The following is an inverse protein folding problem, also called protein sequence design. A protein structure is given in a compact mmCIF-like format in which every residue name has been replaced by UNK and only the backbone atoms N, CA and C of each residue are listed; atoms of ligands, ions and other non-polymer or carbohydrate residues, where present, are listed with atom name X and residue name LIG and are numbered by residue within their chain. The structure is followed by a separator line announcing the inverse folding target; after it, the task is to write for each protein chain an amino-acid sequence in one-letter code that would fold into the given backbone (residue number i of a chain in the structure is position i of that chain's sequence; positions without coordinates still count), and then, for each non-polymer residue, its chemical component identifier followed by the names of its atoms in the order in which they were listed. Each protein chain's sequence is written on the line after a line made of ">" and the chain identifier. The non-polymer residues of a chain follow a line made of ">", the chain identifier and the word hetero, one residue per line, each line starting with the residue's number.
data_IF_398706579362
#
_entry.id   IF_398706579362
#
_cell.length_a   1.000
_cell.length_b   1.000
_cell.length_c   1.000
_cell.angle_alpha   90.00
_cell.angle_beta   90.00
_cell.angle_gamma   90.00
#
_symmetry.space_group_name_H-M   'P 1'
#
loop_
_entity.id
_entity.type
_entity.pdbx_description
1 polymer ?
#
# COMPACT_ATOMS: atom_id res chain seq x y z
N UNK A 1 -69.36 31.80 17.50
CA UNK A 1 -68.46 30.40 18.29
C UNK A 1 -67.69 29.55 17.60
N UNK A 2 -66.75 29.81 16.71
CA UNK A 2 -66.39 28.91 14.85
C UNK A 2 -65.32 28.23 15.59
N UNK A 3 -65.36 27.18 15.28
CA UNK A 3 -64.48 26.02 15.70
C UNK A 3 -63.31 25.80 15.37
N UNK A 4 -62.05 25.71 16.30
CA UNK A 4 -60.57 24.99 16.08
C UNK A 4 -60.77 23.87 14.89
N UNK A 5 -59.89 23.72 14.51
CA UNK A 5 -59.93 22.54 13.37
C UNK A 5 -58.80 22.42 13.75
N UNK A 6 -57.60 21.64 13.99
CA UNK A 6 -56.42 20.59 13.91
C UNK A 6 -56.08 19.94 12.48
N UNK A 7 -55.06 20.48 12.21
CA UNK A 7 -54.66 18.80 11.22
C UNK A 7 -53.49 19.72 10.22
N UNK A 8 -52.37 18.89 10.60
CA UNK A 8 -51.31 19.05 9.21
C UNK A 8 -49.99 19.70 9.82
N UNK A 9 -49.37 18.80 10.24
CA UNK A 9 -47.67 19.26 10.44
C UNK A 9 -47.36 18.38 9.52
N UNK A 10 -46.81 18.95 8.44
CA UNK A 10 -45.68 17.88 7.71
C UNK A 10 -44.92 18.77 6.54
N UNK A 11 -43.87 19.78 6.12
CA UNK A 11 -43.47 20.12 5.16
C UNK A 11 -42.16 20.84 5.04
N UNK A 12 -41.25 20.31 6.03
CA UNK A 12 -39.77 19.60 5.82
C UNK A 12 -38.52 20.77 5.33
N UNK A 13 -38.10 20.97 6.35
CA UNK A 13 -37.14 22.14 5.93
C UNK A 13 -36.06 20.83 5.15
N UNK A 14 -35.38 21.76 4.41
CA UNK A 14 -34.56 21.26 3.08
C UNK A 14 -32.94 20.64 4.11
N UNK A 15 -33.40 19.39 4.34
CA UNK A 15 -32.31 18.24 4.79
C UNK A 15 -31.01 18.72 3.69
N UNK A 16 -30.20 19.45 3.78
CA UNK A 16 -29.60 19.42 2.45
C UNK A 16 -28.54 18.18 3.04
N UNK A 17 -28.61 17.18 2.37
CA UNK A 17 -27.86 15.87 2.49
C UNK A 17 -26.20 16.50 1.93
N UNK A 18 -25.69 16.48 3.47
CA UNK A 18 -24.34 16.21 2.93
C UNK A 18 -23.87 15.36 2.57
N UNK A 19 -23.36 14.70 1.14
CA UNK A 19 -23.19 13.98 0.17
C UNK A 19 -21.64 13.52 1.09
N UNK A 20 -21.17 13.08 2.38
CA UNK A 20 -19.83 12.65 2.36
C UNK A 20 -19.22 11.99 1.24
N UNK A 21 -18.85 11.81 0.20
CA UNK A 21 -17.50 10.90 -0.29
C UNK A 21 -16.76 10.30 0.42
N UNK A 22 -17.36 8.77 1.14
CA UNK A 22 -16.95 7.82 1.43
C UNK A 22 -15.70 7.36 0.35
N UNK A 23 -14.08 8.26 0.43
CA UNK A 23 -13.69 6.97 -0.21
C UNK A 23 -13.35 5.75 0.45
N UNK A 24 -13.37 4.59 -0.65
CA UNK A 24 -13.63 3.54 -0.33
C UNK A 24 -12.03 3.23 -0.71
N UNK A 25 -10.99 3.04 0.90
CA UNK A 25 -9.92 2.74 0.66
C UNK A 25 -9.29 1.51 -0.35
N UNK A 26 -8.74 1.17 -1.50
CA UNK A 26 -8.88 -0.06 -2.33
C UNK A 26 -7.87 -0.96 -1.65
N UNK A 27 -7.46 -2.26 -1.44
CA UNK A 27 -6.26 -2.37 -0.29
C UNK A 27 -5.64 -2.70 -1.84
N UNK A 28 -4.44 -2.77 -1.19
CA UNK A 28 -3.11 -2.72 -2.02
C UNK A 28 -3.20 -4.41 -2.31
N UNK A 29 -2.55 -4.92 -4.03
CA UNK A 29 -2.83 -6.04 -4.02
C UNK A 29 -1.23 -6.61 -4.33
N UNK A 30 -0.14 -7.13 -2.82
CA UNK A 30 1.12 -7.16 -3.67
C UNK A 30 0.93 -8.88 -2.73
N UNK A 31 1.30 -10.04 -3.39
CA UNK A 31 0.86 -11.38 -3.44
C UNK A 31 2.75 -11.67 -3.17
N UNK A 32 3.37 -12.28 -2.34
CA UNK A 32 4.59 -13.38 -2.10
C UNK A 32 4.71 -14.30 -3.43
N UNK A 33 5.60 -14.78 -3.54
CA UNK A 33 5.88 -16.18 -4.14
C UNK A 33 6.89 -16.95 -3.70
N UNK A 34 7.58 -18.18 -3.81
CA UNK A 34 8.00 -18.89 -2.96
C UNK A 34 9.44 -19.05 -4.02
N UNK A 35 9.76 -18.27 -4.92
CA UNK A 35 10.83 -18.37 -5.81
C UNK A 35 12.04 -18.58 -5.27
N UNK A 36 12.31 -17.86 -3.70
CA UNK A 36 13.53 -17.78 -2.86
C UNK A 36 13.79 -19.11 -2.17
N UNK A 37 13.14 -19.81 -1.89
CA UNK A 37 13.03 -20.54 -1.08
C UNK A 37 12.30 -20.63 0.73
N UNK A 38 13.96 -20.48 1.00
CA UNK A 38 13.78 -19.95 2.76
C UNK A 38 14.38 -18.19 2.86
N UNK A 39 14.89 -17.67 1.41
CA UNK A 39 15.23 -16.33 1.79
C UNK A 39 13.45 -15.76 1.02
N UNK A 40 12.59 -16.33 1.23
CA UNK A 40 11.13 -15.94 1.23
C UNK A 40 10.76 -13.98 1.30
N UNK A 41 10.40 -13.41 0.26
CA UNK A 41 9.57 -12.19 0.92
C UNK A 41 8.71 -12.01 1.89
N UNK A 42 8.32 -11.10 2.77
CA UNK A 42 7.50 -11.46 4.30
C UNK A 42 6.84 -9.72 3.81
N UNK A 43 4.98 -10.11 4.03
CA UNK A 43 4.34 -8.67 4.23
C UNK A 43 4.16 -8.64 5.19
N UNK A 44 4.00 -7.87 6.22
CA UNK A 44 3.59 -7.33 7.41
C UNK A 44 2.51 -6.56 7.30
N UNK A 45 1.53 -6.84 6.65
CA UNK A 45 -0.27 -6.18 6.78
C UNK A 45 -0.46 -5.45 7.54
N UNK A 46 -1.34 -4.22 7.25
CA UNK A 46 -1.64 -3.55 8.74
C UNK A 46 -0.64 -2.30 9.10
N UNK A 47 0.25 -1.69 8.46
CA UNK A 47 1.93 -1.19 9.13
C UNK A 47 1.09 0.29 8.51
N UNK A 48 0.82 1.19 9.96
CA UNK A 48 0.58 2.61 9.82
C UNK A 48 2.09 3.33 9.41
N UNK A 49 2.59 4.45 8.72
CA UNK A 49 3.25 5.33 8.73
C UNK A 49 2.76 6.75 8.28
N UNK A 50 2.86 7.53 8.94
CA UNK A 50 2.55 8.70 8.72
C UNK A 50 0.80 9.14 8.71
N UNK A 51 -0.40 8.19 9.75
CA UNK A 51 -1.54 7.64 9.81
C UNK A 51 -1.97 7.38 8.29
N UNK A 52 -0.95 6.76 7.10
CA UNK A 52 -1.58 6.08 5.47
C UNK A 52 -1.46 4.82 6.49
N UNK A 53 -2.35 4.46 6.11
CA UNK A 53 -1.73 2.14 5.69
C UNK A 53 -1.05 2.17 4.96
N UNK A 54 -0.03 1.20 5.35
CA UNK A 54 1.19 0.93 4.36
C UNK A 54 1.42 -0.59 4.49
N UNK A 55 1.72 -1.56 3.53
CA UNK A 55 2.64 -2.69 3.31
C UNK A 55 3.97 -2.39 3.80
N UNK A 56 5.00 -3.43 4.92
CA UNK A 56 5.75 -3.32 5.15
C UNK A 56 6.52 -4.67 4.65
N UNK A 57 7.40 -4.72 4.15
CA UNK A 57 8.21 -5.61 2.98
C UNK A 57 9.18 -5.90 3.53
N UNK A 58 9.52 -7.13 4.00
CA UNK A 58 10.01 -7.87 4.92
C UNK A 58 11.52 -8.90 4.26
N UNK A 59 12.39 -9.78 4.86
CA UNK A 59 13.06 -10.89 4.23
C UNK A 59 13.86 -10.00 2.95
N UNK A 60 13.82 -11.30 2.57
CA UNK A 60 14.42 -11.35 0.39
C UNK A 60 15.65 -11.75 0.79
N UNK A 61 16.20 -11.86 -0.76
CA UNK A 61 17.65 -12.71 -0.50
C UNK A 61 18.53 -11.68 -0.30
N UNK A 62 20.13 -11.61 -0.09
CA UNK A 62 20.82 -10.70 0.19
C UNK A 62 21.91 -11.24 -0.02
N UNK A 63 22.15 -10.77 -1.00
CA UNK A 63 23.78 -11.43 -2.39
C UNK A 63 24.78 -9.56 -2.45
N UNK A 64 25.78 -9.45 -1.58
CA UNK A 64 26.23 -8.23 -1.45
C UNK A 64 25.29 -7.32 -1.03
N UNK A 65 25.92 -5.71 -1.66
CA UNK A 65 24.84 -4.82 -2.24
C UNK A 65 23.45 -4.94 -2.49
N UNK A 66 23.07 -6.07 -2.91
CA UNK A 66 21.75 -6.19 -3.49
C UNK A 66 21.23 -6.58 -2.78
N UNK A 67 19.83 -6.38 -2.56
CA UNK A 67 18.69 -7.16 -2.05
C UNK A 67 17.40 -7.37 -2.91
N UNK A 68 17.34 -9.12 -3.10
CA UNK A 68 16.02 -9.45 -4.24
C UNK A 68 15.01 -9.60 -3.30
N UNK A 69 13.90 -9.43 -3.90
CA UNK A 69 12.38 -9.67 -3.64
C UNK A 69 11.90 -10.20 -4.81
N UNK A 70 11.22 -11.25 -4.24
CA UNK A 70 10.29 -11.50 -5.75
C UNK A 70 8.88 -11.71 -5.31
N UNK A 71 7.92 -11.25 -5.94
CA UNK A 71 6.59 -11.41 -5.92
C UNK A 71 5.63 -11.84 -7.08
N UNK A 72 4.83 -12.84 -6.83
CA UNK A 72 3.56 -13.18 -7.37
C UNK A 72 2.80 -11.79 -8.38
N UNK A 73 2.58 -10.81 -7.83
CA UNK A 73 1.73 -9.80 -7.63
C UNK A 73 2.23 -8.72 -6.97
N UNK A 74 2.13 -7.34 -7.43
CA UNK A 74 2.76 -6.29 -7.03
C UNK A 74 1.97 -4.86 -7.37
N UNK A 75 0.88 -4.46 -6.70
CA UNK A 75 -0.10 -3.51 -6.90
C UNK A 75 0.13 -2.56 -5.59
N UNK A 76 0.18 -1.53 -6.33
CA UNK A 76 0.14 -0.39 -4.42
C UNK A 76 -0.89 0.72 -5.03
N UNK A 77 -2.04 0.37 -4.06
CA UNK A 77 -3.21 1.56 -4.87
C UNK A 77 -3.14 3.03 -4.09
N UNK A 78 -3.88 3.64 -4.75
CA UNK A 78 -3.74 5.24 -4.50
C UNK A 78 -4.22 5.52 -2.80
N UNK A 79 -3.24 6.12 -1.97
CA UNK A 79 -3.46 6.61 -0.82
C UNK A 79 -2.68 5.54 0.13
N UNK A 80 -1.72 4.57 -0.37
CA UNK A 80 -1.28 3.53 0.03
C UNK A 80 0.10 3.22 -0.10
N UNK A 81 1.08 2.96 0.77
CA UNK A 81 2.37 2.80 0.38
C UNK A 81 3.04 1.49 0.78
N UNK A 82 3.67 0.92 -0.24
CA UNK A 82 4.78 0.14 0.01
C UNK A 82 6.22 0.65 0.33
N UNK A 83 6.73 -0.32 1.52
CA UNK A 83 7.92 -0.04 2.42
C UNK A 83 8.87 -1.05 2.41
N UNK A 84 9.77 -1.01 1.81
CA UNK A 84 11.33 -2.06 1.67
C UNK A 84 11.76 -1.41 2.80
N UNK A 85 12.07 -3.07 3.54
CA UNK A 85 12.70 -2.47 5.00
C UNK A 85 14.30 -3.14 4.58
N UNK A 86 15.27 -2.44 4.49
CA UNK A 86 16.54 -2.59 4.10
C UNK A 86 17.25 -2.94 5.80
N UNK A 87 17.65 -4.32 5.81
CA UNK A 87 18.23 -4.92 7.39
C UNK A 87 19.73 -4.22 7.80
N UNK A 88 20.27 -3.78 7.20
CA UNK A 88 22.07 -3.44 7.07
C UNK A 88 22.22 -2.38 5.88
N UNK A 89 23.04 -1.00 6.14
CA UNK A 89 23.19 0.14 5.65
C UNK A 89 24.24 -0.86 4.59
N UNK A 90 24.78 -1.64 4.14
CA UNK A 90 25.74 -1.74 3.00
C UNK A 90 24.95 -2.60 1.80
N UNK A 91 23.76 -2.79 1.82
CA UNK A 91 22.88 -2.70 0.59
C UNK A 91 22.51 -1.55 0.16
N UNK A 92 22.56 -1.44 -1.25
CA UNK A 92 22.69 -0.22 -2.36
C UNK A 92 21.49 -0.06 -3.27
N UNK A 93 20.98 -1.22 -3.55
CA UNK A 93 19.72 -1.79 -4.70
C UNK A 93 18.55 -3.04 -3.58
N UNK A 94 17.81 -2.19 -3.81
CA UNK A 94 16.53 -3.50 -3.50
C UNK A 94 15.86 -3.85 -5.04
N UNK A 95 15.58 -5.06 -5.69
CA UNK A 95 15.77 -5.63 -6.58
C UNK A 95 14.29 -6.68 -6.50
N UNK A 96 13.46 -5.84 -6.99
CA UNK A 96 12.31 -6.79 -6.98
C UNK A 96 11.61 -7.81 -8.43
N UNK A 97 11.09 -8.24 -8.48
CA UNK A 97 10.63 -9.57 -9.44
C UNK A 97 9.33 -9.86 -9.08
N UNK A 98 8.50 -9.65 -10.30
CA UNK A 98 7.11 -10.25 -10.30
C UNK A 98 7.11 -11.24 -11.64
N UNK A 99 6.84 -12.39 -11.14
CA UNK A 99 6.62 -13.46 -11.81
C UNK A 99 5.50 -13.97 -12.14
N UNK A 100 4.02 -12.95 -11.47
CA UNK A 100 3.00 -13.27 -12.46
C UNK A 100 3.11 -12.68 -13.52
N UNK A 101 1.45 -12.99 -14.29
CA UNK A 101 1.20 -12.22 -15.76
C UNK A 101 0.27 -11.21 -15.68
N UNK A 102 -0.08 -10.56 -14.51
CA UNK A 102 -0.76 -9.30 -13.85
C UNK A 102 0.29 -8.14 -14.18
N UNK A 103 0.17 -7.06 -15.12
CA UNK A 103 0.76 -6.08 -14.73
C UNK A 103 1.08 -5.34 -13.39
N UNK A 104 1.87 -4.82 -12.64
CA UNK A 104 1.92 -4.28 -11.23
C UNK A 104 1.24 -2.51 -12.13
N UNK A 105 0.53 -1.97 -10.95
CA UNK A 105 -0.36 -0.81 -10.70
C UNK A 105 0.14 -0.64 -9.70
N UNK A 106 0.75 0.96 -9.78
CA UNK A 106 1.59 1.54 -8.82
C UNK A 106 1.11 2.90 -9.01
N UNK A 107 0.14 3.37 -8.17
CA UNK A 107 -0.46 4.67 -7.66
C UNK A 107 -0.48 5.02 -6.31
N UNK A 108 -0.03 4.17 -5.99
CA UNK A 108 0.74 4.74 -3.98
C UNK A 108 2.19 5.10 -3.92
N UNK A 109 2.56 5.04 -2.81
CA UNK A 109 4.08 5.84 -2.81
C UNK A 109 4.85 4.22 -2.74
N UNK A 110 5.61 4.52 -3.28
CA UNK A 110 7.05 3.07 -2.86
C UNK A 110 8.26 3.98 -1.90
N UNK A 111 8.69 3.35 -0.86
CA UNK A 111 9.82 3.93 -0.18
C UNK A 111 10.40 3.18 0.22
N UNK A 112 12.02 3.38 1.03
CA UNK A 112 12.32 2.43 1.96
C UNK A 112 13.00 2.92 3.44
N UNK A 113 12.79 1.88 4.24
CA UNK A 113 12.83 2.25 5.52
C UNK A 113 14.37 1.44 5.99
N UNK A 114 15.30 2.02 6.57
CA UNK A 114 16.44 1.62 7.26
C UNK A 114 16.33 1.25 8.66
N UNK A 115 15.31 1.74 9.03
CA UNK A 115 15.37 1.45 10.82
C UNK A 115 13.64 1.51 11.21
N UNK A 116 13.01 1.79 10.87
CA UNK A 116 11.55 1.87 10.93
C UNK A 116 10.92 3.43 11.64
N UNK A 117 12.46 4.57 11.52
CA UNK A 117 12.40 5.58 11.16
C UNK A 117 12.19 6.02 9.83
N UNK A 118 11.46 7.36 9.52
CA UNK A 118 11.58 7.79 8.59
C UNK A 118 12.91 7.86 7.09
N UNK A 119 12.47 7.92 6.02
CA UNK A 119 13.26 7.30 5.31
C UNK A 119 14.78 8.30 5.38
N UNK A 120 15.81 7.60 5.40
CA UNK A 120 16.88 8.61 4.82
C UNK A 120 17.18 8.65 3.81
N UNK A 121 17.53 10.03 3.00
CA UNK A 121 17.36 9.93 1.42
C UNK A 121 19.13 9.76 1.38
N UNK A 122 19.72 8.43 1.20
CA UNK A 122 20.73 7.71 0.70
C UNK A 122 19.95 7.34 -1.02
N UNK A 123 21.18 7.30 -1.97
CA UNK A 123 20.48 6.99 -3.30
C UNK A 123 20.45 5.47 -3.52
N UNK A 124 19.00 5.24 -2.81
CA UNK A 124 18.51 3.60 -3.63
C UNK A 124 17.91 3.65 -4.47
N UNK A 125 18.06 2.38 -5.42
CA UNK A 125 17.78 2.22 -6.63
C UNK A 125 16.57 0.80 -6.73
N UNK A 126 15.28 1.25 -6.18
CA UNK A 126 14.13 0.14 -6.85
C UNK A 126 13.94 -0.09 -8.51
N UNK A 127 14.74 -1.20 -9.10
CA UNK A 127 13.43 -2.01 -9.66
C UNK A 127 12.93 -2.98 -10.02
N UNK A 128 11.62 -2.93 -10.61
CA UNK A 128 10.30 -3.89 -11.04
C UNK A 128 10.72 -4.76 -12.49
N UNK A 129 11.48 -5.70 -12.08
CA UNK A 129 11.05 -6.46 -13.41
C UNK A 129 9.94 -7.46 -13.88
N UNK A 130 8.95 -7.23 -14.65
CA UNK A 130 8.27 -8.35 -14.59
C UNK A 130 8.12 -8.89 -15.74
N UNK A 131 7.64 -10.35 -15.50
CA UNK A 131 7.66 -11.42 -16.43
C UNK A 131 6.49 -11.22 -17.63
N UNK A 132 7.54 -10.77 -18.96
CA UNK A 132 6.77 -10.85 -20.14
C UNK A 132 6.78 -12.37 -20.60
N UNK A 133 5.66 -13.23 -20.22
CA UNK A 133 5.31 -14.50 -20.90
C UNK A 133 4.23 -14.39 -21.71
#
# INVERSE_FOLDING_TARGET
>A
MKGIFWLGILGITSLQILSASLCLAQSSNIITDDSLGNEASQIEKNGQLKGLPVEIIRGGAQRGINLFHSFREFNVREGRGAYFFSPNAEIQNILTRVTGSKRSEILGTLDISENNQSPTITTFRIAIAESQR
#
